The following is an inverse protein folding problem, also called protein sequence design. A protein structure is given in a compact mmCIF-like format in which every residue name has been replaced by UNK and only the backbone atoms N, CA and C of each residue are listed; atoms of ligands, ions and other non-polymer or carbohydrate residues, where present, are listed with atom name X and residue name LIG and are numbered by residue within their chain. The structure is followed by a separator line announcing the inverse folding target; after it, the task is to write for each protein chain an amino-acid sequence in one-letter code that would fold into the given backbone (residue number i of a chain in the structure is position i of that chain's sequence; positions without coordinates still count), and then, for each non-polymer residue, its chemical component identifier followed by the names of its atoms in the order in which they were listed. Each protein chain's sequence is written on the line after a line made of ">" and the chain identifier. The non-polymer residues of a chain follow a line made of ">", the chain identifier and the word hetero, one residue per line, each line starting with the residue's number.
data_IF_715936184177
#
_entry.id   IF_715936184177
#
_cell.length_a   1.000
_cell.length_b   1.000
_cell.length_c   1.000
_cell.angle_alpha   90.00
_cell.angle_beta   90.00
_cell.angle_gamma   90.00
#
_symmetry.space_group_name_H-M   'P 1'
#
loop_
_entity.id
_entity.type
_entity.pdbx_description
1 polymer ?
#
# COMPACT_ATOMS: atom_id res chain seq x y z
N UNK A 1 8.71 -11.44 -6.05
CA UNK A 1 7.12 -10.68 -6.55
C UNK A 1 7.19 -10.08 -7.84
N UNK A 2 6.14 -9.41 -8.63
CA UNK A 2 6.67 -8.69 -9.85
C UNK A 2 6.95 -7.22 -9.40
N UNK A 3 7.19 -5.99 -10.61
CA UNK A 3 7.64 -4.84 -10.68
C UNK A 3 7.05 -4.15 -9.44
N UNK A 4 5.54 -4.27 -9.98
CA UNK A 4 4.14 -3.56 -9.05
C UNK A 4 4.38 -3.67 -7.75
N UNK A 5 4.42 -4.94 -7.39
CA UNK A 5 4.61 -5.17 -5.90
C UNK A 5 5.96 -4.47 -5.25
N UNK A 6 7.55 -4.62 -6.31
CA UNK A 6 8.42 -3.91 -5.30
C UNK A 6 8.31 -2.22 -5.32
N UNK A 7 7.32 -1.60 -6.21
CA UNK A 7 6.80 -0.25 -6.21
C UNK A 7 5.70 -0.11 -5.19
N UNK A 8 5.15 -0.84 -4.74
CA UNK A 8 4.00 -0.69 -3.56
C UNK A 8 5.10 -0.65 -2.68
N UNK A 9 6.02 -1.97 -2.19
CA UNK A 9 6.47 -1.75 -0.70
C UNK A 9 7.85 -0.64 -0.60
N UNK A 10 8.41 -0.14 -1.79
CA UNK A 10 8.92 0.96 -1.57
C UNK A 10 8.28 1.89 -1.39
N UNK A 11 7.10 2.37 -1.53
CA UNK A 11 6.46 3.61 -1.19
C UNK A 11 5.70 3.32 0.42
N UNK A 12 5.54 2.10 0.21
CA UNK A 12 5.16 1.70 1.88
C UNK A 12 6.38 2.16 2.88
N UNK A 13 7.71 1.58 2.22
CA UNK A 13 8.72 1.97 3.43
C UNK A 13 9.06 3.32 3.83
N UNK A 14 9.14 4.14 2.14
CA UNK A 14 9.01 5.12 2.15
C UNK A 14 8.08 6.40 3.54
N UNK A 15 6.87 5.84 3.12
CA UNK A 15 5.99 6.90 4.15
C UNK A 15 6.22 6.37 5.39
N UNK A 16 6.38 5.39 5.87
CA UNK A 16 6.32 4.56 7.13
C UNK A 16 7.73 4.61 7.68
N UNK A 17 8.87 4.62 7.14
CA UNK A 17 10.27 5.40 7.33
C UNK A 17 10.24 3.25 8.01
N UNK A 18 9.93 2.69 7.21
CA UNK A 18 10.18 1.44 7.91
C UNK A 18 11.21 0.27 6.18
N UNK A 19 12.12 -0.96 6.83
CA UNK A 19 12.70 -1.14 5.69
C UNK A 19 11.71 -1.94 4.82
N UNK A 20 12.27 -2.17 4.02
CA UNK A 20 11.49 -3.17 2.52
C UNK A 20 11.53 -4.54 2.97
N UNK A 21 12.86 -5.11 3.62
CA UNK A 21 11.96 -6.13 3.70
C UNK A 21 10.98 -7.00 4.75
N UNK A 22 10.52 -5.64 5.92
CA UNK A 22 9.92 -6.47 6.75
C UNK A 22 8.18 -6.45 5.95
N UNK A 23 8.38 -5.72 4.84
CA UNK A 23 7.53 -5.74 4.46
C UNK A 23 7.22 -6.41 3.52
N UNK A 24 6.37 -7.57 3.67
CA UNK A 24 5.29 -8.29 2.79
C UNK A 24 4.05 -8.42 2.48
N UNK A 25 3.61 -9.40 1.62
CA UNK A 25 2.13 -9.59 1.59
C UNK A 25 1.41 -9.78 2.79
N UNK A 26 1.44 -10.42 3.44
CA UNK A 26 0.51 -10.74 4.65
C UNK A 26 0.51 -9.47 6.31
N UNK A 27 2.03 -8.45 5.39
CA UNK A 27 1.64 -7.89 6.41
C UNK A 27 0.84 -6.73 6.59
N UNK A 28 0.49 -6.48 7.79
CA UNK A 28 -1.20 -5.99 8.12
C UNK A 28 -0.63 -4.85 8.14
N UNK A 29 -1.52 -3.48 7.61
CA UNK A 29 -1.05 -2.13 7.90
C UNK A 29 -0.94 -1.33 9.40
N UNK A 30 -2.02 -2.04 10.04
CA UNK A 30 -2.20 -1.49 11.25
C UNK A 30 -1.36 -2.09 12.20
N UNK A 31 -1.29 -3.49 12.48
CA UNK A 31 -0.93 -4.36 13.04
C UNK A 31 0.19 -4.42 12.65
N UNK A 32 0.80 -4.66 11.90
CA UNK A 32 2.56 -5.76 11.36
C UNK A 32 3.38 -4.09 10.99
N UNK A 33 3.23 -3.46 10.11
CA UNK A 33 3.55 -2.00 9.97
C UNK A 33 3.37 -0.93 10.41
N UNK A 34 2.01 -0.77 11.45
CA UNK A 34 2.20 0.41 12.42
C UNK A 34 1.30 1.12 12.36
N UNK A 35 0.88 1.58 10.88
CA UNK A 35 -0.04 2.71 10.35
C UNK A 35 -1.09 2.71 10.87
N UNK A 36 -1.35 4.45 11.19
CA UNK A 36 -2.71 4.18 11.72
C UNK A 36 -3.50 5.32 10.47
N UNK A 37 -5.03 5.63 10.85
CA UNK A 37 -5.96 6.03 9.44
C UNK A 37 -5.29 7.15 8.64
N UNK A 38 -4.37 7.67 9.32
CA UNK A 38 -3.67 9.42 8.46
C UNK A 38 -2.38 9.00 7.85
N UNK A 39 -1.99 7.78 8.61
CA UNK A 39 -0.65 7.29 7.77
C UNK A 39 -1.41 6.08 6.56
N UNK A 40 -2.51 5.10 6.58
CA UNK A 40 -2.99 4.92 5.12
C UNK A 40 -3.28 5.71 4.06
N UNK A 41 -4.30 7.02 4.73
CA UNK A 41 -4.54 8.05 3.80
C UNK A 41 -3.66 8.64 2.77
N UNK A 42 -2.15 8.91 3.29
CA UNK A 42 -1.13 9.20 3.20
C UNK A 42 -0.48 8.37 2.02
N UNK A 43 -0.54 7.19 2.54
CA UNK A 43 0.06 6.18 1.64
C UNK A 43 -0.74 5.82 0.74
N UNK A 44 -2.32 5.65 0.45
CA UNK A 44 -3.01 5.60 -0.77
C UNK A 44 -2.96 6.98 -1.60
N UNK A 45 -2.79 7.81 -1.45
CA UNK A 45 -2.48 9.35 -1.55
C UNK A 45 -1.23 9.20 -2.82
N UNK A 46 0.15 8.68 -2.17
CA UNK A 46 1.31 8.15 -2.55
C UNK A 46 1.32 7.49 -3.58
N UNK A 47 0.56 6.13 -4.08
CA UNK A 47 0.60 5.31 -4.64
C UNK A 47 -0.34 6.27 -5.73
N UNK A 48 -1.73 6.53 -5.79
CA UNK A 48 -2.70 6.96 -6.53
C UNK A 48 -1.68 7.57 -7.51
N UNK A 49 -0.14 8.86 -6.90
CA UNK A 49 0.25 9.41 -7.29
C UNK A 49 1.28 8.94 -8.25
N UNK A 50 1.97 8.00 -7.94
CA UNK A 50 3.17 7.31 -8.20
C UNK A 50 2.94 6.30 -9.60
N UNK A 51 1.86 5.53 -9.15
CA UNK A 51 0.95 4.85 -10.40
C UNK A 51 -0.05 5.08 -11.55
N UNK A 52 -0.72 6.57 -10.96
CA UNK A 52 -1.37 6.88 -11.96
C UNK A 52 -2.66 5.99 -11.79
N UNK A 53 -3.48 5.40 -10.73
CA UNK A 53 -4.56 4.71 -10.18
C UNK A 53 -5.14 5.96 -9.34
N UNK A 54 -6.43 5.62 -9.11
CA UNK A 54 -7.30 5.93 -8.54
C UNK A 54 -7.83 4.98 -7.68
N UNK A 55 -8.01 5.80 -6.31
CA UNK A 55 -8.01 4.48 -5.41
C UNK A 55 -9.31 5.09 -4.27
N UNK A 56 -10.87 4.78 -4.67
CA UNK A 56 -11.88 5.61 -3.78
C UNK A 56 -11.73 5.11 -2.24
N UNK A 57 -12.03 5.96 -1.08
CA UNK A 57 -12.04 5.82 -0.10
C UNK A 57 -12.07 4.60 0.88
N UNK A 58 -13.63 4.24 0.43
CA UNK A 58 -14.20 3.19 0.46
C UNK A 58 -13.69 2.05 0.88
N UNK A 59 -12.56 1.78 -0.65
CA UNK A 59 -11.80 0.85 -1.19
C UNK A 59 -10.50 0.78 -0.08
N UNK A 60 -10.00 2.09 0.25
CA UNK A 60 -8.91 2.15 0.90
C UNK A 60 -8.85 1.78 2.34
N UNK A 61 -10.55 2.01 2.73
CA UNK A 61 -11.01 1.52 4.04
C UNK A 61 -10.71 0.17 4.17
N UNK A 62 -10.96 -0.67 3.29
CA UNK A 62 -11.17 -2.14 2.97
C UNK A 62 -9.82 -2.77 3.43
N UNK A 63 -8.33 -1.92 3.10
CA UNK A 63 -7.43 -2.98 2.98
C UNK A 63 -6.71 -2.97 3.86
N UNK A 64 -6.46 -4.27 4.61
CA UNK A 64 -5.97 -4.47 5.87
C UNK A 64 -4.52 -4.85 5.87
N UNK A 65 -4.12 -5.87 4.76
CA UNK A 65 -3.02 -6.41 4.35
C UNK A 65 -1.81 -5.75 3.16
N UNK A 66 -0.86 -6.03 2.60
CA UNK A 66 -0.33 -5.32 2.17
C UNK A 66 -0.87 -5.84 0.40
N UNK A 67 -1.34 -6.83 0.43
CA UNK A 67 -1.87 -8.14 -0.50
C UNK A 67 -3.50 -7.21 -1.13
N UNK A 68 -4.28 -7.00 -0.19
CA UNK A 68 -5.13 -6.43 -0.27
C UNK A 68 -5.18 -4.81 -1.29
N UNK A 69 -3.88 -4.16 -0.76
CA UNK A 69 -3.76 -2.98 -2.11
C UNK A 69 -3.04 -2.83 -2.78
N UNK A 70 -2.18 -4.17 -3.17
CA UNK A 70 -1.65 -4.58 -4.38
C UNK A 70 -2.82 -5.36 -5.61
N UNK A 71 -3.20 -6.26 -4.63
CA UNK A 71 -4.57 -7.02 -5.81
C UNK A 71 -5.67 -5.84 -6.12
N UNK A 72 -5.96 -4.54 -5.68
CA UNK A 72 -6.54 -3.85 -5.75
C UNK A 72 -5.97 -2.80 -7.38
N UNK A 73 -4.74 -2.37 -6.77
CA UNK A 73 -3.89 -1.37 -7.74
C UNK A 73 -3.70 -2.38 -9.01
N UNK A 74 -3.42 -3.93 -8.72
CA UNK A 74 -3.25 -4.52 -9.77
C UNK A 74 -4.14 -4.96 -10.93
N UNK A 75 -5.76 -4.47 -10.33
CA UNK A 75 -6.85 -4.97 -11.27
C UNK A 75 -7.05 -3.50 -11.86
N UNK A 76 -6.24 -2.40 -11.50
CA UNK A 76 -7.12 -1.17 -11.07
C UNK A 76 -5.86 -0.75 -12.89
N UNK A 77 -4.91 -1.67 -12.87
CA UNK A 77 -3.91 -1.31 -14.27
C UNK A 77 -4.29 -1.93 -15.53
N UNK A 78 -4.46 -1.30 -16.13
CA UNK A 78 -4.35 -2.34 -17.35
C UNK A 78 -3.83 -2.24 -18.72
#
# INVERSE_FOLDING_TARGET
>A
MDELFNKIQKLIAEKLEIEESKITTDSSFRGDLGADSLDTYELVYAIEEELGVSIPDDKANEFETVKDAYDFIKSAQK
#
